data_IF_641378818810
#
_entry.id   IF_641378818810
#
_cell.length_a   1.000
_cell.length_b   1.000
_cell.length_c   1.000
_cell.angle_alpha   90.00
_cell.angle_beta   90.00
_cell.angle_gamma   90.00
#
_symmetry.space_group_name_H-M   'P 1'
#
loop_
_entity.id
_entity.type
_entity.pdbx_description
1 polymer ?
#
# COMPACT_ATOMS: atom_id res chain seq x y z
N UNK A 1 -7.74 32.14 22.12
CA UNK A 1 -6.29 31.01 21.73
C UNK A 1 -5.74 30.36 22.76
N UNK A 2 -5.68 30.44 23.73
CA UNK A 2 -5.10 29.55 24.40
C UNK A 2 -6.17 28.07 24.96
N UNK A 3 -7.66 28.55 24.61
CA UNK A 3 -8.35 26.94 24.49
C UNK A 3 -8.40 26.16 23.45
N UNK A 4 -7.74 26.86 22.35
CA UNK A 4 -7.91 26.14 20.99
C UNK A 4 -6.72 25.33 21.18
N UNK A 5 -5.45 26.07 21.56
CA UNK A 5 -4.14 25.00 21.86
C UNK A 5 -4.27 23.95 22.73
N UNK A 6 -5.15 24.06 23.81
CA UNK A 6 -5.35 23.32 25.21
C UNK A 6 -6.17 21.91 23.91
N UNK A 7 -7.43 22.47 23.29
CA UNK A 7 -8.01 21.21 22.65
C UNK A 7 -7.16 20.50 22.01
N UNK A 8 -6.33 21.51 20.83
CA UNK A 8 -5.17 20.89 20.10
C UNK A 8 -4.33 19.46 20.58
N UNK A 9 -3.72 19.80 21.93
CA UNK A 9 -2.59 19.07 22.58
C UNK A 9 -3.95 17.96 23.31
N UNK A 10 -4.32 18.16 23.92
CA UNK A 10 -6.14 17.45 24.70
C UNK A 10 -6.36 16.02 23.36
N UNK A 11 -6.65 16.36 21.52
CA UNK A 11 -6.56 15.69 20.61
C UNK A 11 -5.79 14.81 20.29
N UNK A 12 -4.37 15.63 20.57
CA UNK A 12 -3.16 14.85 20.24
C UNK A 12 -2.88 13.77 21.27
N UNK A 13 -2.64 14.31 22.19
CA UNK A 13 -2.43 13.37 23.66
C UNK A 13 -3.75 11.94 23.46
N UNK A 14 -4.76 12.43 23.00
CA UNK A 14 -6.38 11.31 23.53
C UNK A 14 -5.79 10.48 21.91
N UNK A 15 -5.09 10.96 20.38
CA UNK A 15 -4.35 9.87 19.56
C UNK A 15 -3.87 9.06 20.01
N UNK A 16 -2.55 10.00 20.73
CA UNK A 16 -1.55 9.31 21.07
C UNK A 16 -1.66 7.61 21.79
N UNK A 17 -2.36 7.99 22.93
CA UNK A 17 -2.65 7.31 23.56
C UNK A 17 -3.97 5.74 23.06
N UNK A 18 -4.51 6.09 21.93
CA UNK A 18 -5.47 5.51 21.62
C UNK A 18 -4.30 4.43 20.08
N UNK A 19 -3.21 5.28 20.06
CA UNK A 19 -2.39 4.50 18.75
C UNK A 19 -1.55 3.41 19.70
N UNK A 20 -1.22 4.25 21.38
CA UNK A 20 -0.52 3.14 21.86
C UNK A 20 -1.54 1.67 22.39
N UNK A 21 -2.53 1.74 22.38
CA UNK A 21 -3.58 0.39 22.42
C UNK A 21 -3.96 -0.38 21.11
N UNK A 22 -3.15 -0.13 19.94
CA UNK A 22 -3.46 -1.02 18.97
C UNK A 22 -2.08 -2.02 18.93
N UNK A 23 -3.16 -3.44 19.36
CA UNK A 23 -2.37 -4.57 18.88
C UNK A 23 -2.43 -5.34 17.93
N UNK A 24 -1.47 -5.65 17.08
CA UNK A 24 -1.06 -6.09 16.00
C UNK A 24 -0.53 -7.73 16.02
N UNK A 25 -1.18 -8.48 14.88
CA UNK A 25 -0.69 -9.77 14.17
C UNK A 25 -0.55 -9.70 13.33
N UNK A 26 0.43 -10.42 12.96
CA UNK A 26 0.97 -10.84 11.22
C UNK A 26 0.67 -11.53 11.09
N UNK A 27 0.24 -12.00 9.79
CA UNK A 27 -0.30 -13.36 9.07
C UNK A 27 0.53 -13.54 8.19
N UNK A 28 1.83 -14.70 7.79
CA UNK A 28 2.45 -14.85 7.23
C UNK A 28 4.00 -14.27 7.75
N UNK A 29 4.68 -14.97 7.82
CA UNK A 29 6.15 -14.99 8.51
C UNK A 29 7.08 -14.80 8.04
N UNK A 30 6.70 -14.62 6.27
CA UNK A 30 8.21 -14.80 5.37
C UNK A 30 8.78 -13.18 5.17
N UNK A 31 9.33 -12.66 4.02
CA UNK A 31 10.33 -11.90 4.00
C UNK A 31 10.12 -10.50 4.51
N UNK A 32 8.69 -10.21 4.39
CA UNK A 32 7.55 -9.35 4.57
C UNK A 32 7.30 -9.19 5.91
N UNK A 33 7.21 -10.10 6.48
CA UNK A 33 6.47 -10.23 8.01
C UNK A 33 7.45 -9.53 8.80
N UNK A 34 8.69 -10.70 8.71
CA UNK A 34 10.16 -10.44 8.85
C UNK A 34 10.46 -8.40 9.27
N UNK A 35 10.05 -7.78 8.32
CA UNK A 35 10.27 -6.63 7.89
C UNK A 35 8.96 -5.73 8.59
N UNK A 36 8.11 -6.17 9.02
CA UNK A 36 6.82 -5.65 9.61
C UNK A 36 7.12 -5.40 11.19
N UNK A 37 7.60 -7.05 11.00
CA UNK A 37 8.06 -7.30 13.03
C UNK A 37 8.80 -5.99 13.82
N UNK A 38 10.13 -5.79 12.63
CA UNK A 38 10.98 -4.98 12.88
C UNK A 38 10.37 -3.39 13.22
N UNK A 39 9.48 -2.90 11.77
CA UNK A 39 8.65 -1.98 12.16
C UNK A 39 7.90 -1.55 13.54
N UNK A 40 7.00 -2.58 13.48
CA UNK A 40 6.09 -2.59 15.00
C UNK A 40 6.97 -2.56 16.06
N UNK A 41 7.95 -3.47 16.35
CA UNK A 41 8.84 -3.09 17.62
C UNK A 41 10.01 -1.54 17.38
N UNK A 42 10.39 -0.88 16.60
CA UNK A 42 10.48 0.20 16.41
C UNK A 42 9.89 1.08 16.57
N UNK A 43 8.79 1.27 16.66
CA UNK A 43 7.74 1.92 16.89
C UNK A 43 6.61 1.84 18.00
N UNK A 44 7.78 1.16 19.52
CA UNK A 44 7.02 0.33 20.37
C UNK A 44 5.30 0.23 20.17
N UNK A 45 4.69 -0.46 19.08
CA UNK A 45 3.46 -1.12 19.08
C UNK A 45 3.32 -1.92 19.79
N UNK A 46 2.10 -2.23 19.96
CA UNK A 46 1.74 -3.47 21.12
C UNK A 46 1.68 -4.47 20.13
N UNK A 47 2.69 -5.68 19.89
CA UNK A 47 3.04 -7.13 18.99
C UNK A 47 2.29 -8.09 19.77
N UNK A 48 1.17 -8.81 18.88
CA UNK A 48 0.52 -9.92 19.12
C UNK A 48 1.32 -11.00 18.89
N UNK A 49 1.98 -10.90 17.96
CA UNK A 49 2.93 -11.89 17.58
C UNK A 49 2.88 -12.43 15.63
N UNK A 50 2.96 -13.10 15.33
CA UNK A 50 2.62 -13.59 13.90
C UNK A 50 2.37 -15.07 13.66
N UNK A 51 1.50 -15.49 12.62
CA UNK A 51 1.08 -16.95 12.50
C UNK A 51 1.20 -17.37 11.06
N UNK A 52 1.63 -18.26 10.60
CA UNK A 52 1.27 -18.85 9.12
C UNK A 52 0.13 -19.99 9.03
N UNK A 53 -0.84 -20.46 10.01
CA UNK A 53 -2.12 -20.52 10.04
C UNK A 53 -2.80 -19.84 10.77
N UNK A 54 -3.34 -18.56 10.43
CA UNK A 54 -4.17 -18.00 11.20
C UNK A 54 -5.66 -17.84 11.45
N UNK A 55 -5.94 -19.04 10.67
CA UNK A 55 -7.54 -19.76 11.12
C UNK A 55 -7.19 -20.32 12.78
N UNK A 56 -6.01 -20.53 13.00
CA UNK A 56 -5.86 -21.37 14.33
C UNK A 56 -5.56 -20.44 15.16
N UNK A 57 -5.88 -19.34 14.94
CA UNK A 57 -6.09 -18.19 16.03
C UNK A 57 -7.29 -17.67 16.76
N UNK A 58 -6.74 -17.94 18.26
CA UNK A 58 -7.92 -17.73 19.16
C UNK A 58 -8.63 -16.24 18.74
N UNK A 59 -9.71 -16.55 18.40
CA UNK A 59 -10.78 -15.82 17.95
C UNK A 59 -10.85 -14.90 19.21
N UNK A 60 -11.04 -14.79 20.46
CA UNK A 60 -10.86 -13.25 21.41
C UNK A 60 -9.40 -12.56 21.13
N UNK A 61 -8.21 -13.74 21.13
CA UNK A 61 -7.24 -12.67 20.32
C UNK A 61 -7.33 -11.50 19.23
N UNK A 62 -7.96 -12.61 18.53
CA UNK A 62 -8.01 -12.10 16.98
C UNK A 62 -8.51 -10.45 16.99
N UNK A 63 -9.89 -10.49 17.92
CA UNK A 63 -10.95 -9.57 17.96
C UNK A 63 -10.59 -8.00 18.38
N UNK A 64 -8.75 -8.38 19.62
CA UNK A 64 -8.38 -7.30 19.89
C UNK A 64 -7.10 -6.81 18.57
N UNK A 65 -6.99 -7.56 17.79
CA UNK A 65 -5.91 -7.58 17.01
C UNK A 65 -6.20 -6.77 15.86
N UNK A 66 -5.81 -5.63 14.78
CA UNK A 66 -4.93 -5.43 13.51
C UNK A 66 -4.50 -6.17 12.98
N UNK A 67 -5.26 -7.19 11.52
CA UNK A 67 -4.50 -8.37 10.88
C UNK A 67 -3.39 -7.73 10.23
N UNK A 68 -2.28 -7.89 9.79
CA UNK A 68 -1.40 -7.53 8.47
C UNK A 68 -1.28 -9.03 7.73
N UNK A 69 -1.60 -8.86 6.65
CA UNK A 69 -1.57 -10.29 5.67
C UNK A 69 -0.33 -9.63 4.45
N UNK A 70 0.31 -10.61 4.76
CA UNK A 70 1.36 -10.63 3.27
C UNK A 70 2.03 -12.31 3.60
N UNK A 71 1.01 -13.16 3.25
CA UNK A 71 1.06 -14.41 2.38
C UNK A 71 1.17 -14.86 1.31
N UNK A 72 0.83 -15.91 0.67
CA UNK A 72 0.16 -15.96 -0.66
C UNK A 72 -1.52 -15.98 -0.95
N UNK A 73 -1.41 -16.02 -2.30
CA UNK A 73 -2.85 -15.88 -3.17
C UNK A 73 -3.75 -17.09 -2.29
N UNK A 74 -3.20 -17.98 -2.70
CA UNK A 74 -3.85 -19.47 -2.06
C UNK A 74 -4.45 -19.32 -0.57
N UNK A 75 -2.85 -18.75 0.34
CA UNK A 75 -3.70 -19.12 1.45
C UNK A 75 -4.50 -17.94 2.04
N UNK A 76 -4.58 -16.38 1.09
CA UNK A 76 -5.07 -14.76 1.29
C UNK A 76 -7.08 -15.78 0.90
N UNK A 77 -7.15 -16.29 -0.29
CA UNK A 77 -8.51 -16.89 -0.62
C UNK A 77 -9.03 -17.85 0.58
N UNK A 78 -8.01 -18.81 1.07
CA UNK A 78 -8.41 -19.32 2.33
C UNK A 78 -8.88 -19.01 3.23
N UNK A 79 -8.32 -18.23 3.72
CA UNK A 79 -8.36 -17.77 4.85
C UNK A 79 -9.49 -15.89 4.96
N UNK A 80 -9.22 -15.54 3.82
CA UNK A 80 -9.64 -13.96 3.99
C UNK A 80 -11.50 -14.13 4.96
N UNK A 81 -12.38 -14.86 4.82
CA UNK A 81 -13.94 -15.13 5.82
C UNK A 81 -13.50 -14.88 7.13
N UNK A 82 -12.21 -16.11 7.33
CA UNK A 82 -11.67 -15.79 9.12
C UNK A 82 -11.42 -14.61 9.48
N UNK A 83 -10.31 -13.90 8.16
CA UNK A 83 -9.92 -12.86 9.08
C UNK A 83 -11.11 -11.51 9.03
N UNK A 84 -12.23 -12.00 8.34
CA UNK A 84 -13.02 -10.35 8.27
C UNK A 84 -14.14 -10.90 9.29
N UNK A 85 -14.32 -12.39 9.93
CA UNK A 85 -15.25 -12.67 10.83
C UNK A 85 -14.49 -12.39 12.54
N UNK A 86 -13.17 -12.51 12.20
CA UNK A 86 -12.75 -12.33 13.44
C UNK A 86 -11.58 -11.54 14.07
N UNK A 87 -11.03 -10.32 13.05
CA UNK A 87 -10.19 -9.40 13.12
C UNK A 87 -11.19 -8.52 13.69
N UNK A 88 -10.20 -7.46 14.07
CA UNK A 88 -10.74 -5.83 14.46
C UNK A 88 -11.31 -5.00 13.33
N UNK A 89 -9.73 -5.31 12.39
CA UNK A 89 -9.46 -4.89 11.10
C UNK A 89 -8.09 -5.75 10.43
N UNK A 90 -8.15 -5.30 9.38
CA UNK A 90 -7.06 -5.94 8.49
C UNK A 90 -6.47 -5.26 7.09
N UNK A 91 -5.29 -5.84 7.19
CA UNK A 91 -4.43 -4.76 6.27
C UNK A 91 -3.98 -6.10 5.20
N UNK A 92 -4.14 -5.77 3.81
CA UNK A 92 -3.63 -7.33 3.00
C UNK A 92 -2.98 -6.71 2.28
N UNK A 93 -1.66 -7.09 2.07
CA UNK A 93 -0.35 -6.73 1.08
C UNK A 93 -0.26 -7.97 0.26
N UNK A 94 -1.30 -9.38 0.38
CA UNK A 94 -1.36 -10.33 -0.04
C UNK A 94 -1.64 -10.14 -1.59
N UNK A 95 -1.38 -10.44 -2.55
CA UNK A 95 -1.36 -9.68 -4.03
C UNK A 95 -2.06 -11.42 -5.18
N UNK A 96 -2.65 -10.75 -6.25
CA UNK A 96 -2.86 -11.92 -7.08
C UNK A 96 -3.88 -12.63 -6.54
N UNK A 97 -5.15 -12.25 -6.11
CA UNK A 97 -6.32 -12.13 -5.72
C UNK A 97 -7.59 -11.65 -6.31
N UNK A 98 -6.84 -10.85 -7.71
CA UNK A 98 -7.88 -9.56 -8.28
C UNK A 98 -9.00 -10.24 -8.88
N UNK A 99 -9.60 -11.57 -9.11
CA UNK A 99 -10.52 -12.31 -10.06
C UNK A 99 -11.66 -12.61 -9.12
N UNK A 100 -11.15 -12.66 -7.27
CA UNK A 100 -11.88 -12.60 -6.51
C UNK A 100 -12.55 -11.41 -5.64
N UNK A 101 -11.83 -10.07 -5.88
CA UNK A 101 -11.61 -8.83 -5.05
C UNK A 101 -12.95 -8.59 -4.85
N UNK A 102 -14.35 -8.31 -6.15
CA UNK A 102 -15.57 -7.41 -5.77
C UNK A 102 -16.13 -8.94 -4.20
N UNK A 103 -16.13 -10.18 -4.59
CA UNK A 103 -16.24 -11.44 -3.44
C UNK A 103 -15.88 -10.55 -2.37
N UNK A 104 -14.64 -10.73 -2.12
CA UNK A 104 -13.76 -10.47 -1.21
C UNK A 104 -14.29 -9.28 -0.29
N UNK A 105 -14.27 -8.10 -1.00
CA UNK A 105 -14.86 -6.52 -0.57
C UNK A 105 -16.07 -7.10 -0.21
N UNK A 106 -16.78 -7.28 -1.16
CA UNK A 106 -18.31 -7.42 -0.36
C UNK A 106 -18.91 -8.26 1.07
N UNK A 107 -17.89 -9.27 1.36
CA UNK A 107 -17.51 -10.05 2.38
C UNK A 107 -17.15 -9.33 3.70
N UNK A 108 -16.43 -8.46 3.24
CA UNK A 108 -15.64 -7.63 4.47
C UNK A 108 -16.55 -6.57 5.03
N UNK A 109 -17.28 -6.35 3.63
CA UNK A 109 -18.54 -5.35 4.01
C UNK A 109 -19.55 -5.65 4.96
N UNK A 110 -20.05 -6.75 4.42
CA UNK A 110 -20.94 -7.72 4.91
C UNK A 110 -20.71 -7.99 6.76
N UNK A 111 -19.12 -8.08 6.78
CA UNK A 111 -18.82 -8.50 8.50
C UNK A 111 -18.39 -7.02 9.06
N UNK A 112 -19.26 -5.65 8.54
CA UNK A 112 -18.42 -4.83 9.05
C UNK A 112 -16.56 -4.77 9.31
N UNK A 113 -15.96 -5.08 8.78
CA UNK A 113 -14.96 -5.18 9.83
C UNK A 113 -13.70 -4.83 8.46
N UNK A 114 -13.42 -3.61 9.01
CA UNK A 114 -12.58 -2.55 8.11
C UNK A 114 -11.26 -3.30 7.33
N UNK A 115 -11.40 -2.90 6.28
CA UNK A 115 -9.86 -3.53 5.50
C UNK A 115 -9.60 -2.51 4.93
N UNK A 116 -8.39 -2.31 4.53
CA UNK A 116 -7.37 -1.49 3.52
C UNK A 116 -6.20 -2.74 2.49
N UNK A 117 -6.46 -2.59 1.55
CA UNK A 117 -5.87 -3.30 0.71
C UNK A 117 -4.98 -2.45 -0.26
N UNK A 118 -3.61 -3.02 -0.95
CA UNK A 118 -2.62 -2.65 -1.69
C UNK A 118 -2.16 -3.61 -2.02
N UNK A 119 -1.93 -3.04 -3.90
CA UNK A 119 -0.75 -3.94 -4.71
C UNK A 119 0.69 -3.52 -4.22
N UNK A 120 0.89 -2.41 -3.44
CA UNK A 120 1.73 -1.79 -3.20
C UNK A 120 1.87 -0.69 -2.33
N UNK A 121 2.30 -0.72 -0.76
CA UNK A 121 2.02 -0.57 0.53
C UNK A 121 3.32 1.14 0.22
N UNK A 122 4.09 0.93 -0.59
CA UNK A 122 5.16 2.09 -0.60
C UNK A 122 4.64 3.71 -0.66
N UNK A 123 4.50 4.16 0.33
CA UNK A 123 3.93 5.23 0.41
C UNK A 123 4.33 6.76 -0.98
N UNK A 124 5.70 6.22 -0.78
CA UNK A 124 6.62 7.35 -2.05
C UNK A 124 6.15 6.68 -3.28
N UNK A 125 5.85 5.25 -3.92
CA UNK A 125 5.02 4.96 -4.58
C UNK A 125 3.78 5.05 -5.04
N UNK A 126 2.57 5.57 -3.98
CA UNK A 126 1.77 6.06 -3.93
C UNK A 126 1.12 7.68 -4.40
N UNK A 127 2.40 8.23 -3.68
CA UNK A 127 2.68 9.49 -3.73
C UNK A 127 2.88 9.75 -5.27
N UNK A 128 3.86 9.20 -6.01
CA UNK A 128 4.32 8.92 -7.28
C UNK A 128 3.32 8.41 -9.02
N UNK A 129 2.17 7.61 -8.27
CA UNK A 129 1.11 7.70 -9.10
C UNK A 129 0.08 8.52 -9.34
N UNK A 130 -0.09 9.22 -7.79
CA UNK A 130 -1.36 10.59 -7.80
C UNK A 130 -0.43 11.53 -8.62
N UNK A 131 1.18 11.70 -8.59
CA UNK A 131 1.48 12.87 -9.22
C UNK A 131 1.78 12.65 -11.13
N UNK A 132 1.89 11.23 -11.15
CA UNK A 132 1.96 11.06 -12.10
C UNK A 132 1.16 11.68 -13.19
N UNK A 133 -0.51 10.78 -12.46
CA UNK A 133 -1.97 10.81 -12.83
C UNK A 133 -2.03 12.22 -13.23
N UNK A 134 -1.64 13.25 -12.17
CA UNK A 134 -1.93 14.60 -12.42
C UNK A 134 -1.32 15.69 -13.06
N UNK A 135 0.51 14.77 -13.40
CA UNK A 135 0.65 15.78 -14.81
C UNK A 135 0.69 14.68 -16.33
N UNK A 136 0.42 13.88 -16.06
CA UNK A 136 -0.20 13.28 -17.91
C UNK A 136 -1.36 13.81 -17.89
N UNK A 137 -2.12 14.04 -16.60
CA UNK A 137 -3.36 14.60 -17.52
C UNK A 137 -3.78 15.88 -18.15
N UNK A 138 -2.89 16.78 -16.88
CA UNK A 138 -2.44 18.22 -17.74
C UNK A 138 -1.90 18.33 -19.34
N UNK A 139 -0.53 17.56 -19.12
CA UNK A 139 0.21 17.76 -20.64
C UNK A 139 -0.68 16.64 -21.69
N UNK A 140 -1.60 15.65 -21.41
CA UNK A 140 -2.39 15.55 -22.32
C UNK A 140 -3.74 16.61 -22.93
N UNK A 141 -4.17 17.09 -22.11
CA UNK A 141 -5.02 18.47 -22.24
C UNK A 141 -4.50 19.48 -22.91
N UNK A 142 -2.90 19.83 -22.41
CA UNK A 142 -2.12 20.66 -23.08
C UNK A 142 -1.44 20.74 -24.96
N UNK A 143 -1.68 19.32 -24.71
CA UNK A 143 -1.06 18.14 -25.94
C UNK A 143 0.67 18.69 -26.57
N UNK A 144 1.50 18.36 -27.45
CA UNK A 144 2.32 18.28 -27.87
C UNK A 144 3.83 18.17 -27.04
N UNK A 145 3.51 16.92 -25.93
CA UNK A 145 4.28 16.22 -25.55
C UNK A 145 3.81 14.67 -25.50
N UNK A 146 5.24 13.94 -25.61
CA UNK A 146 5.16 12.69 -25.68
C UNK A 146 5.81 12.08 -24.54
N UNK A 147 4.72 10.81 -24.32
CA UNK A 147 5.25 9.77 -22.75
C UNK A 147 6.49 9.34 -22.89
N UNK A 148 7.53 9.10 -22.30
CA UNK A 148 8.29 7.60 -21.89
C UNK A 148 8.67 7.59 -20.76
N UNK A 149 9.03 6.34 -20.92
CA UNK A 149 9.23 5.30 -18.91
C UNK A 149 9.80 4.14 -19.59
N UNK A 150 11.04 4.51 -18.22
CA UNK A 150 11.72 3.57 -18.01
C UNK A 150 11.95 3.36 -16.41
N UNK A 151 12.13 1.29 -16.34
CA UNK A 151 11.92 1.17 -14.68
C UNK A 151 13.52 -0.01 -14.85
N UNK A 152 14.19 0.23 -13.73
CA UNK A 152 15.29 -0.69 -13.66
C UNK A 152 15.37 -1.42 -12.26
N UNK A 153 15.72 -2.27 -12.02
CA UNK A 153 15.64 -3.40 -10.51
C UNK A 153 16.75 -4.21 -10.74
N UNK A 154 17.21 -4.86 -9.82
CA UNK A 154 18.03 -6.15 -10.20
C UNK A 154 18.06 -7.04 -10.77
N UNK A 155 19.01 -7.74 -11.40
CA UNK A 155 19.10 -9.08 -12.16
C UNK A 155 17.96 -10.02 -11.89
N UNK A 156 17.63 -10.71 -10.71
CA UNK A 156 17.14 -11.73 -10.15
C UNK A 156 15.96 -10.99 -10.10
N UNK A 157 14.89 -10.15 -10.72
CA UNK A 157 13.83 -9.86 -11.20
C UNK A 157 13.21 -10.37 -12.27
N UNK A 158 11.98 -11.52 -12.55
CA UNK A 158 11.82 -11.81 -13.66
C UNK A 158 10.57 -11.59 -14.18
N UNK A 159 9.48 -10.82 -13.94
CA UNK A 159 9.10 -9.75 -14.26
C UNK A 159 9.29 -8.51 -14.93
N UNK A 160 9.13 -8.16 -16.16
CA UNK A 160 9.17 -7.35 -17.33
C UNK A 160 7.98 -6.36 -17.86
N UNK A 161 7.75 -5.67 -18.05
CA UNK A 161 7.44 -4.53 -16.64
C UNK A 161 7.07 -4.94 -15.78
N UNK A 162 7.87 -4.34 -14.74
CA UNK A 162 7.29 -4.90 -13.33
C UNK A 162 5.99 -3.88 -12.94
N UNK A 163 5.17 -4.60 -11.69
CA UNK A 163 3.95 -4.72 -11.90
C UNK A 163 3.65 -2.64 -11.41
N UNK A 164 4.36 -2.25 -10.92
CA UNK A 164 4.57 -0.74 -10.44
C UNK A 164 4.36 0.21 -11.92
N UNK A 165 5.67 -0.37 -13.17
CA UNK A 165 5.75 0.49 -14.36
C UNK A 165 4.77 0.20 -14.95
N UNK A 166 3.98 -1.08 -14.75
CA UNK A 166 2.46 -1.01 -15.83
C UNK A 166 1.43 -0.47 -15.16
N UNK A 167 1.17 -0.40 -13.39
CA UNK A 167 0.50 0.62 -12.93
C UNK A 167 0.64 2.29 -13.85
N UNK A 168 1.79 2.59 -14.08
CA UNK A 168 2.16 3.23 -14.31
C UNK A 168 1.77 3.92 -15.66
N UNK A 169 1.86 2.95 -16.78
CA UNK A 169 1.71 3.07 -17.94
C UNK A 169 0.28 3.09 -18.46
N UNK A 170 -0.83 2.57 -17.20
CA UNK A 170 -1.67 2.46 -17.52
C UNK A 170 -2.29 3.84 -16.94
N UNK A 171 -1.89 4.41 -16.19
CA UNK A 171 -2.39 5.99 -15.91
C UNK A 171 -2.03 6.64 -16.92
N UNK A 172 -0.78 6.67 -17.66
CA UNK A 172 -0.12 7.52 -18.98
C UNK A 172 -0.84 7.46 -19.96
N UNK A 173 -1.46 6.10 -20.08
CA UNK A 173 -2.68 5.43 -21.56
C UNK A 173 -3.52 6.45 -21.20
N UNK A 174 -4.01 6.23 -20.33
CA UNK A 174 -5.88 6.90 -19.68
C UNK A 174 -5.62 8.28 -19.59
N UNK A 175 -4.79 8.60 -19.71
CA UNK A 175 -4.68 10.46 -19.51
C UNK A 175 -4.01 10.86 -20.78
N UNK A 176 -3.36 10.53 -21.66
CA UNK A 176 -2.57 10.89 -22.85
C UNK A 176 -3.45 10.16 -24.01
N UNK A 177 -4.56 9.39 -24.26
CA UNK A 177 -4.28 8.67 -24.93
C UNK A 177 -4.05 7.98 -26.12
N UNK A 178 -2.41 7.70 -25.77
CA UNK A 178 -1.60 6.92 -26.34
C UNK A 178 -0.61 6.17 -25.44
N UNK A 179 -0.27 4.73 -26.23
CA UNK A 179 0.66 4.08 -25.24
C UNK A 179 1.64 4.09 -25.05
N UNK A 180 2.60 4.08 -23.73
CA UNK A 180 3.77 4.18 -23.55
C UNK A 180 4.45 2.58 -23.43
N UNK A 181 5.22 2.84 -24.27
CA UNK A 181 6.85 1.63 -23.99
C UNK A 181 7.11 2.05 -22.78
N UNK A 182 7.51 0.65 -22.05
CA UNK A 182 8.05 0.98 -20.84
C UNK A 182 9.44 0.34 -21.01
N UNK A 183 10.47 0.66 -20.68
CA UNK A 183 11.70 0.35 -21.25
C UNK A 183 12.31 -0.55 -19.94
N UNK A 184 12.74 -1.63 -19.73
CA UNK A 184 13.06 -2.29 -18.45
C UNK A 184 14.52 -2.72 -18.75
N UNK A 185 14.80 -1.73 -17.22
CA UNK A 185 16.44 -2.58 -17.03
C UNK A 185 16.79 -3.44 -15.97
N UNK A 186 17.69 -4.43 -16.26
CA UNK A 186 17.80 -5.54 -14.82
C UNK A 186 19.27 -5.48 -14.81
N UNK A 187 19.76 -4.74 -13.39
CA UNK A 187 21.07 -4.73 -13.51
C UNK A 187 21.62 -4.51 -12.17
N UNK A 188 22.48 -5.08 -11.23
CA UNK A 188 22.98 -4.79 -9.88
C UNK A 188 21.85 -5.50 -9.25
N UNK A 189 22.28 -4.73 -8.01
CA UNK A 189 21.08 -4.95 -6.83
C UNK A 189 20.25 -3.87 -6.53
N UNK A 190 19.55 -3.25 -8.07
CA UNK A 190 18.45 -2.11 -7.63
C UNK A 190 17.59 -2.89 -7.24
N UNK A 191 17.08 -1.96 -6.12
CA UNK A 191 15.80 -2.23 -5.62
C UNK A 191 14.43 -2.25 -6.01
N UNK A 192 14.78 -0.62 -7.14
CA UNK A 192 13.18 -0.13 -7.69
C UNK A 192 13.64 0.90 -8.10
N UNK A 193 13.51 1.26 -9.52
CA UNK A 193 13.62 2.88 -9.77
C UNK A 193 12.42 2.85 -10.89
N UNK A 194 11.72 3.70 -10.94
CA UNK A 194 10.99 4.33 -11.98
C UNK A 194 10.59 5.60 -12.32
N UNK A 195 11.00 6.13 -13.82
CA UNK A 195 11.12 7.14 -14.26
C UNK A 195 10.36 7.33 -15.49
N UNK A 196 9.23 8.31 -15.26
CA UNK A 196 8.24 8.95 -16.27
C UNK A 196 8.64 10.26 -16.39
N UNK A 197 8.77 10.65 -17.77
CA UNK A 197 8.89 11.81 -18.29
C UNK A 197 7.93 11.93 -19.81
N UNK A 198 7.67 13.47 -20.23
CA UNK A 198 7.14 13.67 -20.97
C UNK A 198 8.37 14.79 -21.95
N UNK A 199 8.14 14.56 -23.23
CA UNK A 199 8.89 15.19 -24.00
C UNK A 199 8.43 16.30 -24.87
N UNK A 200 8.58 17.75 -24.92
CA UNK A 200 7.81 18.58 -25.55
C UNK A 200 8.95 18.96 -26.83
N UNK A 201 8.76 19.90 -27.83
CA UNK A 201 9.67 20.16 -28.87
C UNK A 201 10.94 21.27 -27.77
N UNK A 202 10.77 21.78 -27.04
CA UNK A 202 11.61 22.94 -26.66
C UNK A 202 12.00 22.47 -24.86
N UNK A 203 11.31 21.29 -24.56
CA UNK A 203 11.40 21.05 -23.15
C UNK A 203 11.11 19.52 -22.79
N UNK A 204 11.38 19.23 -21.19
CA UNK A 204 11.22 18.16 -21.04
C UNK A 204 10.60 18.28 -19.46
N UNK A 205 9.72 17.40 -19.04
CA UNK A 205 9.29 17.31 -17.41
C UNK A 205 9.58 15.80 -17.38
N UNK A 206 10.45 15.49 -16.37
CA UNK A 206 11.09 14.12 -15.78
C UNK A 206 10.78 13.75 -14.27
N UNK A 207 9.95 12.76 -14.01
CA UNK A 207 9.81 12.29 -12.50
C UNK A 207 10.34 10.98 -12.26
N UNK A 208 10.97 11.09 -10.87
CA UNK A 208 11.97 9.43 -11.01
C UNK A 208 11.23 9.07 -9.63
N UNK A 209 10.91 8.29 -8.84
CA UNK A 209 10.93 7.51 -7.67
C UNK A 209 12.31 6.39 -7.94
N UNK A 210 12.82 6.61 -6.72
CA UNK A 210 14.06 5.35 -6.50
C UNK A 210 13.65 4.74 -4.76
N UNK A 211 13.70 3.43 -4.92
CA UNK A 211 13.38 2.40 -3.78
C UNK A 211 14.95 2.61 -3.44
N UNK A 212 14.98 2.66 -1.81
CA UNK A 212 16.49 2.04 -1.40
C UNK A 212 16.23 1.02 -0.66
N UNK A 213 15.27 0.55 -0.15
CA UNK A 213 15.24 -0.58 0.02
C UNK A 213 13.35 -1.07 0.22
N UNK A 214 13.02 -2.46 0.55
CA UNK A 214 11.88 -2.99 0.72
C UNK A 214 11.38 -2.31 2.05
N UNK A 215 12.09 -1.47 2.80
CA UNK A 215 11.06 -1.26 4.09
C UNK A 215 10.17 -0.28 3.96
N UNK A 216 9.71 0.56 3.15
CA UNK A 216 9.07 1.67 2.74
C UNK A 216 7.67 0.39 2.48
N UNK A 217 7.68 -0.83 2.00
CA UNK A 217 6.25 -1.49 2.29
C UNK A 217 6.12 -1.78 3.26
N UNK A 218 7.39 -2.11 4.36
CA UNK A 218 6.41 -2.28 5.99
C UNK A 218 6.12 -1.67 6.42
N UNK A 219 7.07 -0.09 6.52
CA UNK A 219 6.63 1.04 6.92
C UNK A 219 4.94 1.17 6.54
N UNK A 220 4.61 1.79 5.57
CA UNK A 220 3.62 1.42 4.59
C UNK A 220 2.18 0.91 5.42
N UNK A 221 2.32 -0.84 5.84
CA UNK A 221 1.61 -1.86 5.70
C UNK A 221 1.27 -1.21 7.44
N UNK A 222 2.35 -1.29 8.10
CA UNK A 222 2.22 -0.73 9.42
C UNK A 222 1.28 0.53 9.46
N UNK A 223 1.63 1.81 8.47
CA UNK A 223 0.73 3.02 8.87
C UNK A 223 -0.58 2.60 8.15
N UNK A 224 -1.00 1.72 7.23
CA UNK A 224 -2.45 1.23 6.72
C UNK A 224 -3.01 0.80 8.13
N UNK A 225 -2.49 -0.27 9.05
CA UNK A 225 -2.45 -0.74 10.10
C UNK A 225 -3.35 0.41 11.54
N UNK A 226 -2.50 1.10 11.45
CA UNK A 226 -2.80 2.80 12.38
C UNK A 226 -3.75 3.43 11.62
N UNK A 227 -3.86 3.62 10.47
CA UNK A 227 -5.21 4.51 9.64
C UNK A 227 -6.61 3.78 10.09
N UNK A 228 -6.52 2.36 10.35
CA UNK A 228 -7.55 1.30 10.66
C UNK A 228 -8.75 2.21 12.09
N UNK A 229 -8.21 2.43 12.29
CA UNK A 229 -8.89 3.40 13.96
C UNK A 229 -9.95 4.21 13.41
N UNK A 230 -10.78 3.88 13.53
CA UNK A 230 -12.36 4.41 13.56
C UNK A 230 -12.90 4.38 11.94
N UNK A 231 -11.89 3.32 11.29
CA UNK A 231 -12.33 3.21 9.60
C UNK A 231 -13.30 2.35 9.21
N UNK A 232 -14.47 2.60 8.61
CA UNK A 232 -15.20 1.54 8.28
C UNK A 232 -15.24 1.25 6.67
N UNK A 233 -15.76 0.12 6.57
CA UNK A 233 -15.74 -0.43 4.79
C UNK A 233 -14.43 -0.95 4.47
N UNK A 234 -14.17 -0.82 3.03
CA UNK A 234 -12.85 -1.41 2.83
C UNK A 234 -12.36 -0.71 1.41
N UNK A 235 -11.04 -0.17 1.77
CA UNK A 235 -10.42 1.12 1.38
C UNK A 235 -9.15 0.28 0.16
N UNK A 236 -8.62 1.24 0.01
CA UNK A 236 -7.38 1.20 -1.23
C UNK A 236 -6.51 2.11 -0.68
N UNK A 237 -5.19 1.21 -0.12
CA UNK A 237 -4.34 2.12 0.90
C UNK A 237 -4.19 3.86 -0.09
N UNK A 238 -4.01 3.78 -1.30
CA UNK A 238 -3.73 5.10 -1.34
C UNK A 238 -4.47 6.13 -1.33
N UNK A 239 -5.89 5.57 -1.44
CA UNK A 239 -7.21 6.73 -0.91
C UNK A 239 -6.85 7.19 0.45
N UNK A 240 -6.29 6.57 1.20
CA UNK A 240 -6.33 6.34 2.97
C UNK A 240 -5.11 7.21 2.61
N UNK A 241 -4.05 7.26 2.36
CA UNK A 241 -2.83 7.91 2.25
C UNK A 241 -2.65 9.54 1.84
N UNK A 242 -3.44 9.25 0.49
CA UNK A 242 -3.46 10.55 0.11
C UNK A 242 -4.86 11.45 0.11
N UNK A 243 -5.61 11.06 1.39
CA UNK A 243 -6.74 11.75 1.99
C UNK A 243 -7.86 12.08 0.44
N UNK A 244 -7.98 11.22 -0.54
CA UNK A 244 -9.00 10.98 -1.45
C UNK A 244 -9.91 10.46 -1.13
N UNK A 245 -11.25 11.32 -0.99
CA UNK A 245 -12.29 10.83 -0.59
C UNK A 245 -13.27 10.56 -1.93
#
# INVERSE_FOLDING_TARGET
MQKVEQRAKLSDIKKRNKVENMKILISGYGKMGKMIEKIILSKDLEYAGWSEAVTETDPALARECVCIDFTTPAAFRANYRFLAENFKAVVVGTTGWADIREEVISYFEECGTPMIWASNFSIGVNVFFAVTDHVSKLLGEAGGYSPYMVEMHHCHKLDAPSGTARSLADIVDANMGSHVDVQSVRCGEIPGIHTVGFEGADDRITMTHEAFSRNGFAVGAVTAALRTEGLTGVHEFRDIILNID
#
